data_IF_906344118114
#
_entry.id   IF_906344118114
#
_cell.length_a   1.000
_cell.length_b   1.000
_cell.length_c   1.000
_cell.angle_alpha   90.00
_cell.angle_beta   90.00
_cell.angle_gamma   90.00
#
_symmetry.space_group_name_H-M   'P 1'
#
loop_
_entity.id
_entity.type
_entity.pdbx_description
1 polymer ?
#
# COMPACT_ATOMS: atom_id res chain seq x y z
N UNK A 1 6.86 -6.29 2.07
CA UNK A 1 7.59 -4.99 2.48
C UNK A 1 6.57 -4.56 3.72
N UNK A 2 7.36 -4.10 5.04
CA UNK A 2 6.67 -3.01 6.08
C UNK A 2 5.36 -2.60 5.41
N UNK A 3 4.90 -1.82 4.28
CA UNK A 3 4.35 -1.31 3.94
C UNK A 3 3.02 -2.33 2.96
N UNK A 4 3.22 -3.83 2.29
CA UNK A 4 2.44 -4.68 2.65
C UNK A 4 1.42 -4.85 3.65
N UNK A 5 1.93 -4.85 4.68
CA UNK A 5 2.18 -5.49 6.45
C UNK A 5 1.04 -4.06 6.70
N UNK A 6 1.66 -3.24 6.18
CA UNK A 6 0.64 -1.89 6.48
C UNK A 6 -0.94 -2.09 6.29
N UNK A 7 -0.71 -2.19 4.64
CA UNK A 7 -2.03 -1.95 4.14
C UNK A 7 -2.89 -3.39 4.87
N UNK A 8 -2.40 -5.04 5.05
CA UNK A 8 -2.97 -6.36 5.35
C UNK A 8 -4.03 -5.77 6.22
N UNK A 9 -3.32 -4.65 7.24
CA UNK A 9 -3.76 -4.60 8.59
C UNK A 9 -4.84 -3.64 8.39
N UNK A 10 -5.02 -2.67 7.45
CA UNK A 10 -5.94 -1.60 7.18
C UNK A 10 -5.83 -0.02 8.19
N UNK A 11 -4.49 -0.03 7.85
CA UNK A 11 -3.92 1.05 9.09
C UNK A 11 -3.07 1.91 8.10
N UNK A 12 -3.87 3.13 7.59
CA UNK A 12 -3.67 4.49 7.01
C UNK A 12 -2.44 4.97 7.57
N UNK A 13 -2.28 5.78 9.01
CA UNK A 13 -1.73 5.92 9.47
C UNK A 13 -0.10 5.75 9.74
N UNK A 14 -0.25 3.95 9.57
CA UNK A 14 1.58 3.32 9.32
C UNK A 14 1.75 3.45 7.97
N UNK A 15 0.50 3.05 6.82
CA UNK A 15 1.08 3.52 5.48
C UNK A 15 1.36 4.81 4.95
N UNK A 16 0.97 5.89 5.69
CA UNK A 16 1.46 7.39 5.44
C UNK A 16 2.79 7.40 5.70
N UNK A 17 3.12 7.11 7.72
CA UNK A 17 4.49 7.84 7.81
C UNK A 17 5.35 6.66 6.84
N UNK A 18 5.09 5.19 6.23
CA UNK A 18 6.13 4.23 5.69
C UNK A 18 6.38 5.79 4.78
N UNK A 19 5.17 5.93 3.72
CA UNK A 19 5.31 6.47 2.57
C UNK A 19 6.48 7.97 2.76
N UNK A 20 5.84 8.63 3.59
CA UNK A 20 6.59 10.13 4.14
C UNK A 20 7.93 9.51 4.33
N UNK A 21 8.29 8.29 4.43
CA UNK A 21 9.97 7.82 5.17
C UNK A 21 10.46 7.20 3.86
N UNK A 22 10.16 7.77 2.58
CA UNK A 22 10.29 7.30 1.41
C UNK A 22 9.96 5.36 0.80
N UNK A 23 8.92 4.85 1.77
CA UNK A 23 8.73 3.93 1.01
C UNK A 23 8.78 3.87 -0.06
N UNK A 24 9.11 2.47 -0.99
CA UNK A 24 8.67 1.90 -1.96
C UNK A 24 7.20 1.69 -2.42
N UNK A 25 6.64 2.42 -2.66
CA UNK A 25 4.94 2.84 -2.73
C UNK A 25 4.57 1.59 -4.15
N UNK A 26 5.70 0.93 -5.00
CA UNK A 26 4.94 0.06 -6.10
C UNK A 26 6.29 -1.13 -5.98
N UNK A 27 6.39 -2.06 -4.64
CA UNK A 27 7.23 -2.61 -4.16
C UNK A 27 6.63 -3.88 -4.74
N UNK A 28 7.40 -5.28 -4.85
CA UNK A 28 6.28 -6.18 -5.52
C UNK A 28 7.26 -7.27 -4.26
N UNK A 29 5.95 -8.59 -4.01
CA UNK A 29 6.54 -9.29 -3.32
C UNK A 29 6.61 -10.78 -4.53
N UNK A 30 7.15 -11.92 -3.92
CA UNK A 30 7.82 -12.42 -5.21
C UNK A 30 6.97 -13.33 -6.02
N UNK A 31 5.82 -12.89 -5.31
CA UNK A 31 4.35 -13.62 -6.80
C UNK A 31 4.12 -12.40 -7.23
N UNK A 32 4.90 -11.43 -7.43
CA UNK A 32 4.53 -9.65 -7.83
C UNK A 32 3.28 -8.67 -7.41
N UNK A 33 2.17 -9.51 -6.57
CA UNK A 33 1.94 -8.58 -5.71
C UNK A 33 2.38 -7.03 -5.32
N UNK A 34 1.56 -6.18 -5.55
CA UNK A 34 1.69 -4.82 -4.77
C UNK A 34 0.79 -4.54 -3.38
N UNK A 35 1.36 -3.26 -2.71
CA UNK A 35 0.80 -2.57 -2.07
C UNK A 35 -1.00 -2.43 -2.26
N UNK A 36 -0.88 -1.71 -3.53
CA UNK A 36 -1.93 -1.53 -4.82
C UNK A 36 -2.85 -3.16 -4.76
N UNK A 37 -2.60 -3.49 -4.99
CA UNK A 37 -2.97 -4.49 -5.11
C UNK A 37 -3.89 -5.24 -3.87
N UNK A 38 -3.09 -5.13 -3.04
CA UNK A 38 -3.57 -5.82 -1.86
C UNK A 38 -4.70 -4.88 -1.40
N UNK A 39 -4.46 -3.34 -1.38
CA UNK A 39 -5.58 -2.46 -1.53
C UNK A 39 -6.67 -2.77 -2.03
N UNK A 40 -6.82 -3.12 -3.04
CA UNK A 40 -8.01 -3.52 -4.27
C UNK A 40 -8.44 -4.54 -3.50
N UNK A 41 -7.97 -6.00 -2.84
CA UNK A 41 -8.77 -6.66 -2.28
C UNK A 41 -9.49 -6.13 -0.90
N UNK A 42 -8.75 -5.15 -0.30
CA UNK A 42 -9.41 -4.80 0.72
C UNK A 42 -11.37 -4.08 0.42
N UNK A 43 -11.85 -3.85 1.14
CA UNK A 43 -12.97 -3.02 0.85
C UNK A 43 -12.57 -1.67 1.77
N UNK A 44 -11.22 -1.29 1.93
CA UNK A 44 -10.80 0.14 2.43
C UNK A 44 -10.69 0.89 1.06
N UNK A 45 -11.46 1.88 0.20
CA UNK A 45 -11.32 2.75 -0.67
C UNK A 45 -10.44 4.09 -0.75
N UNK A 46 -10.37 4.02 1.14
CA UNK A 46 -9.49 5.59 1.61
C UNK A 46 -8.16 4.71 1.20
N UNK A 47 -7.24 3.56 1.77
CA UNK A 47 -6.00 3.33 1.27
C UNK A 47 -6.15 2.87 0.11
N UNK A 48 -6.87 2.43 -1.09
CA UNK A 48 -6.95 2.56 -2.37
C UNK A 48 -6.63 4.02 -2.77
N UNK A 49 -7.10 5.33 -2.49
CA UNK A 49 -6.80 6.47 -3.08
C UNK A 49 -5.94 6.82 -2.34
N UNK A 50 -5.33 6.50 -1.25
CA UNK A 50 -4.21 7.05 -0.49
C UNK A 50 -3.41 6.42 -1.39
N UNK A 51 -3.15 5.35 -1.89
CA UNK A 51 -1.71 4.43 -3.11
C UNK A 51 -1.99 5.06 -3.84
N UNK A 52 -3.30 5.35 -4.64
CA UNK A 52 -3.18 5.92 -5.82
C UNK A 52 -2.56 7.04 -5.95
N UNK A 53 -2.88 8.08 -5.42
CA UNK A 53 -2.42 9.17 -5.24
C UNK A 53 -0.97 9.71 -5.17
N UNK A 54 -0.29 8.61 -4.31
CA UNK A 54 1.53 8.45 -4.56
C UNK A 54 1.72 7.99 -5.46
N UNK A 55 0.78 7.39 -6.53
CA UNK A 55 1.85 7.07 -7.86
C UNK A 55 1.59 4.72 -7.46
N UNK A 56 1.06 4.70 -7.01
CA UNK A 56 0.69 3.00 -6.62
C UNK A 56 -0.26 2.87 -7.84
N UNK A 57 0.60 1.38 -8.49
CA UNK A 57 0.28 0.68 -9.53
C UNK A 57 0.15 -0.73 -9.00
N UNK A 58 -1.08 -1.36 -9.67
CA UNK A 58 -1.79 -2.50 -9.38
C UNK A 58 -0.40 -3.87 -10.28
#
# INVERSE_FOLDING_TARGET
TPLHIAVINNNLEIISTLIENEAQVNSRLLNGTTPLSLALQSQNQEIVSFLSSHGGIN
#
